data_IF_177061828587
#
_entry.id   IF_177061828587
#
_cell.length_a   1.000
_cell.length_b   1.000
_cell.length_c   1.000
_cell.angle_alpha   90.00
_cell.angle_beta   90.00
_cell.angle_gamma   90.00
#
_symmetry.space_group_name_H-M   'P 1'
#
loop_
_entity.id
_entity.type
_entity.pdbx_description
1 polymer ?
#
# COMPACT_ATOMS: atom_id res chain seq x y z
N UNK A 1 12.35 -32.25 -1.06
CA UNK A 1 13.90 -31.90 -1.00
C UNK A 1 13.77 -32.29 0.93
N UNK A 2 14.58 -33.19 1.68
CA UNK A 2 14.67 -33.83 2.76
C UNK A 2 15.05 -32.58 3.73
N UNK A 3 14.16 -31.91 4.80
CA UNK A 3 14.43 -31.97 5.99
C UNK A 3 15.85 -32.43 6.60
N UNK A 4 17.02 -31.83 7.04
CA UNK A 4 17.70 -32.66 7.76
C UNK A 4 17.08 -33.04 9.74
N UNK A 5 17.45 -33.78 10.73
CA UNK A 5 16.87 -34.26 11.55
C UNK A 5 17.83 -34.71 12.98
N UNK A 6 17.50 -34.28 14.03
CA UNK A 6 18.08 -34.63 15.12
C UNK A 6 19.48 -33.49 14.99
N UNK A 7 20.60 -34.05 15.24
CA UNK A 7 21.72 -32.51 15.61
C UNK A 7 21.79 -32.10 14.75
N UNK A 8 22.13 -32.62 13.20
CA UNK A 8 22.05 -31.95 12.03
C UNK A 8 21.41 -30.90 11.93
N UNK A 9 19.55 -30.57 12.25
CA UNK A 9 18.54 -29.77 12.27
C UNK A 9 19.17 -28.57 12.71
N UNK A 10 19.42 -27.63 12.53
CA UNK A 10 19.79 -26.16 13.07
C UNK A 10 20.94 -26.56 13.75
N UNK A 11 22.06 -26.65 13.06
CA UNK A 11 23.54 -27.06 13.87
C UNK A 11 24.17 -26.28 14.74
N UNK A 12 23.76 -24.91 14.32
CA UNK A 12 24.48 -23.69 15.31
C UNK A 12 23.36 -22.88 16.40
N UNK A 13 22.00 -24.03 16.68
CA UNK A 13 21.43 -23.80 17.95
C UNK A 13 21.34 -25.18 18.31
N UNK A 14 21.20 -25.43 20.01
CA UNK A 14 21.33 -26.11 20.71
C UNK A 14 19.78 -26.21 21.39
N UNK A 15 19.54 -27.62 21.94
CA UNK A 15 18.38 -28.16 22.32
C UNK A 15 17.34 -27.22 23.10
N UNK A 16 18.23 -26.73 23.59
CA UNK A 16 17.91 -26.15 25.05
C UNK A 16 17.44 -24.83 25.03
N UNK A 17 18.36 -23.86 23.64
CA UNK A 17 17.52 -22.81 23.62
C UNK A 17 16.68 -22.64 22.55
N UNK A 18 15.92 -23.69 21.94
CA UNK A 18 14.87 -23.81 21.40
C UNK A 18 13.77 -24.30 22.16
N UNK A 19 14.25 -24.82 23.28
CA UNK A 19 13.22 -25.04 24.83
C UNK A 19 12.62 -23.81 25.10
N UNK A 20 14.05 -22.70 25.50
CA UNK A 20 13.78 -21.97 26.11
C UNK A 20 12.96 -21.13 25.57
N UNK A 21 12.94 -20.59 24.45
CA UNK A 21 12.26 -19.81 23.79
C UNK A 21 10.81 -20.10 23.47
N UNK A 22 10.67 -21.46 23.51
CA UNK A 22 9.09 -21.99 23.31
C UNK A 22 8.32 -21.68 24.75
N UNK A 23 8.84 -21.90 25.51
CA UNK A 23 8.10 -21.21 26.87
C UNK A 23 7.91 -19.91 27.12
N UNK A 24 9.30 -19.08 26.89
CA UNK A 24 8.95 -17.49 26.57
C UNK A 24 7.98 -16.97 25.30
N UNK A 25 7.50 -18.12 24.75
CA UNK A 25 6.92 -17.68 23.44
C UNK A 25 5.54 -17.55 23.67
N UNK A 26 4.88 -16.25 23.72
CA UNK A 26 3.47 -16.52 23.89
C UNK A 26 2.26 -16.34 22.80
N UNK A 27 3.10 -16.04 21.58
CA UNK A 27 2.34 -15.91 20.09
C UNK A 27 1.96 -17.51 19.64
N UNK A 28 0.49 -18.32 20.05
CA UNK A 28 0.23 -19.71 19.55
C UNK A 28 0.82 -20.01 18.32
N UNK A 29 0.54 -19.39 17.24
CA UNK A 29 1.31 -19.75 16.17
C UNK A 29 3.06 -19.62 15.76
N UNK A 30 3.40 -18.95 16.37
CA UNK A 30 4.92 -18.94 16.59
C UNK A 30 5.62 -20.18 17.88
N UNK A 31 4.90 -20.54 18.68
CA UNK A 31 5.18 -21.74 19.74
C UNK A 31 4.87 -22.65 19.05
N UNK A 32 3.70 -23.02 17.99
CA UNK A 32 3.71 -24.76 17.32
C UNK A 32 4.82 -24.47 16.67
N UNK A 33 5.05 -23.48 15.34
CA UNK A 33 6.56 -23.47 15.31
C UNK A 33 7.66 -24.08 15.94
N UNK A 34 7.90 -23.80 16.73
CA UNK A 34 8.96 -23.60 17.83
C UNK A 34 9.07 -25.22 18.28
N UNK A 35 7.72 -25.59 18.43
CA UNK A 35 7.28 -27.28 19.07
C UNK A 35 7.85 -28.15 17.87
N UNK A 36 7.34 -27.48 16.56
CA UNK A 36 7.84 -28.50 15.53
C UNK A 36 9.18 -28.97 15.55
N UNK A 37 10.05 -27.64 15.23
CA UNK A 37 11.51 -27.82 15.79
C UNK A 37 12.36 -28.33 17.02
N UNK A 38 11.72 -28.48 18.12
CA UNK A 38 11.96 -29.34 19.01
C UNK A 38 11.88 -31.05 18.64
N UNK A 39 10.83 -30.81 18.12
CA UNK A 39 10.96 -32.21 18.10
C UNK A 39 11.36 -32.70 16.75
N UNK A 40 11.81 -31.94 15.60
CA UNK A 40 12.77 -32.31 15.06
C UNK A 40 14.01 -32.61 15.19
N UNK A 41 14.22 -31.66 16.29
CA UNK A 41 15.84 -31.53 16.87
C UNK A 41 15.79 -32.90 17.87
N UNK A 42 15.02 -32.99 18.22
CA UNK A 42 14.57 -34.22 19.36
C UNK A 42 14.72 -35.94 18.31
N UNK A 43 14.91 -35.47 16.95
CA UNK A 43 15.32 -36.71 15.96
C UNK A 43 13.54 -36.77 15.82
N UNK A 44 12.52 -36.62 15.83
CA UNK A 44 11.64 -37.40 15.46
C UNK A 44 11.10 -36.89 13.92
N UNK A 45 10.22 -37.96 13.09
CA UNK A 45 10.00 -37.84 11.81
C UNK A 45 8.24 -36.63 11.58
N UNK A 46 8.67 -36.49 10.25
CA UNK A 46 7.23 -35.28 9.96
C UNK A 46 5.81 -35.98 10.43
N UNK A 47 5.97 -37.18 10.13
CA UNK A 47 4.35 -37.83 10.57
C UNK A 47 3.91 -37.75 12.10
N UNK A 48 5.56 -38.53 12.91
CA UNK A 48 5.22 -38.12 14.26
C UNK A 48 5.04 -36.08 14.38
N UNK A 49 5.90 -35.56 14.14
CA UNK A 49 5.57 -34.11 14.64
C UNK A 49 4.14 -33.73 13.98
N UNK A 50 3.28 -34.25 13.06
CA UNK A 50 2.12 -33.78 12.26
C UNK A 50 1.39 -34.70 12.96
N UNK A 51 0.96 -35.48 13.38
CA UNK A 51 0.01 -36.22 15.09
C UNK A 51 0.15 -35.65 15.81
N UNK A 52 1.28 -35.77 16.72
CA UNK A 52 1.56 -34.35 18.11
C UNK A 52 1.13 -33.01 17.90
N UNK A 53 1.01 -32.24 16.73
CA UNK A 53 0.65 -30.96 16.79
C UNK A 53 -0.59 -30.51 15.74
N UNK A 54 -1.05 -32.05 15.18
CA UNK A 54 -2.14 -31.53 15.00
C UNK A 54 -2.54 -31.04 13.24
N UNK A 55 -0.72 -30.79 12.67
CA UNK A 55 -1.13 -30.18 11.64
C UNK A 55 -0.84 -31.16 10.34
N UNK A 56 -1.22 -30.46 9.05
CA UNK A 56 -0.40 -31.29 8.10
C UNK A 56 0.74 -31.49 7.83
N UNK A 57 1.21 -32.78 7.33
CA UNK A 57 2.58 -33.31 6.92
C UNK A 57 3.44 -31.67 6.04
N UNK A 58 2.69 -31.38 5.14
CA UNK A 58 2.95 -30.38 4.19
C UNK A 58 3.49 -29.10 5.20
N UNK A 59 2.81 -28.81 6.10
CA UNK A 59 2.95 -27.36 6.94
C UNK A 59 4.08 -27.77 7.61
N UNK A 60 3.82 -28.81 8.25
CA UNK A 60 5.22 -29.56 9.28
C UNK A 60 6.32 -28.95 8.33
N UNK A 61 7.07 -29.91 7.53
CA UNK A 61 7.53 -29.84 5.95
C UNK A 61 8.09 -28.20 6.00
N UNK A 62 7.20 -27.09 5.54
CA UNK A 62 7.40 -25.84 5.25
C UNK A 62 7.76 -25.07 6.46
N UNK A 63 7.46 -25.54 8.07
CA UNK A 63 7.79 -24.58 9.09
C UNK A 63 9.27 -25.08 9.25
N UNK A 64 9.54 -26.94 9.11
CA UNK A 64 10.95 -27.05 9.64
C UNK A 64 11.77 -26.49 8.40
N UNK A 65 11.53 -26.25 7.26
CA UNK A 65 12.17 -25.26 6.02
C UNK A 65 12.13 -23.85 6.22
N UNK A 66 11.72 -23.45 6.79
CA UNK A 66 11.45 -22.08 7.42
C UNK A 66 12.20 -21.80 9.06
N UNK A 67 12.68 -22.73 9.51
CA UNK A 67 13.85 -22.61 9.95
C UNK A 67 15.07 -22.72 9.52
N UNK A 68 15.48 -23.88 8.87
CA UNK A 68 16.34 -24.32 8.32
C UNK A 68 17.49 -22.99 7.23
N UNK A 69 16.02 -22.30 6.83
CA UNK A 69 16.80 -20.67 5.92
C UNK A 69 16.52 -19.25 7.01
N UNK A 70 16.35 -19.85 8.08
CA UNK A 70 16.05 -18.55 9.12
C UNK A 70 16.53 -18.26 10.45
N UNK A 71 17.19 -20.06 10.67
CA UNK A 71 17.54 -20.54 11.85
C UNK A 71 16.36 -20.14 12.92
N UNK A 72 16.40 -19.71 14.10
CA UNK A 72 15.49 -19.74 15.58
C UNK A 72 14.23 -19.06 15.31
N UNK A 73 14.54 -18.22 14.37
CA UNK A 73 13.54 -16.77 14.01
C UNK A 73 12.45 -17.00 12.89
N UNK A 74 12.99 -18.26 12.21
CA UNK A 74 11.65 -18.94 11.83
C UNK A 74 10.58 -19.50 12.36
N UNK A 75 10.34 -18.99 13.93
CA UNK A 75 9.33 -18.97 14.14
C UNK A 75 7.99 -17.97 13.95
N UNK A 76 8.90 -17.22 13.55
CA UNK A 76 7.95 -15.80 13.27
C UNK A 76 7.66 -15.44 11.58
N UNK A 77 6.94 -15.14 11.64
CA UNK A 77 5.88 -14.42 9.99
C UNK A 77 6.71 -13.08 9.55
N UNK A 78 7.12 -13.40 8.64
CA UNK A 78 7.51 -12.06 7.52
C UNK A 78 6.42 -11.08 7.28
N UNK A 79 6.44 -9.95 7.80
CA UNK A 79 5.58 -9.26 7.23
C UNK A 79 6.07 -9.04 5.50
N UNK A 80 4.84 -9.75 4.71
CA UNK A 80 4.87 -9.50 3.56
C UNK A 80 5.02 -8.12 3.17
N UNK A 81 5.66 -7.97 2.62
CA UNK A 81 5.74 -6.25 1.78
C UNK A 81 4.76 -6.26 1.00
N UNK A 82 3.32 -5.53 1.44
CA UNK A 82 2.51 -5.17 0.45
C UNK A 82 2.49 -5.02 -1.07
N UNK A 83 1.61 -4.96 -2.07
CA UNK A 83 1.68 -4.83 -2.98
C UNK A 83 2.85 -3.17 -3.07
N UNK A 84 3.32 -3.22 -3.93
CA UNK A 84 4.21 -1.93 -4.34
C UNK A 84 3.20 -0.71 -4.87
N UNK A 85 3.30 0.36 -4.10
CA UNK A 85 2.75 1.18 -4.49
C UNK A 85 3.03 1.99 -6.21
N UNK A 86 1.76 1.94 -6.95
CA UNK A 86 1.88 2.27 -8.36
C UNK A 86 3.39 3.45 -8.43
N UNK A 87 2.91 5.01 -7.68
CA UNK A 87 3.92 5.62 -7.87
C UNK A 87 5.06 5.59 -6.65
N UNK A 88 6.28 5.72 -7.21
CA UNK A 88 7.44 5.79 -6.82
C UNK A 88 7.97 6.64 -5.52
N UNK A 89 8.38 6.94 -5.13
CA UNK A 89 9.67 7.79 -3.74
C UNK A 89 9.32 9.40 -4.74
N UNK A 90 10.14 9.15 -5.68
CA UNK A 90 10.52 10.32 -6.45
C UNK A 90 9.33 10.72 -7.05
N UNK A 91 8.32 9.91 -8.28
CA UNK A 91 7.01 10.34 -8.51
C UNK A 91 6.24 11.04 -7.17
N UNK A 92 6.33 10.38 -6.49
CA UNK A 92 5.32 11.05 -4.57
C UNK A 92 6.06 12.41 -4.30
N UNK A 93 7.41 12.97 -4.13
CA UNK A 93 8.08 14.05 -4.12
C UNK A 93 7.87 15.16 -5.10
N UNK A 94 7.60 14.47 -6.88
CA UNK A 94 7.52 15.36 -7.67
C UNK A 94 5.82 15.81 -7.47
N UNK A 95 4.89 14.73 -7.40
CA UNK A 95 3.67 15.22 -7.43
C UNK A 95 3.63 16.07 -5.94
N UNK A 96 3.85 15.71 -4.87
CA UNK A 96 3.78 16.74 -3.83
C UNK A 96 4.42 18.24 -3.93
N UNK A 97 5.45 18.48 -4.93
CA UNK A 97 5.88 20.00 -5.57
C UNK A 97 4.85 20.35 -6.21
N UNK A 98 4.65 19.37 -7.06
CA UNK A 98 3.54 20.11 -8.57
C UNK A 98 2.49 20.58 -7.91
N UNK A 99 1.49 19.65 -7.09
CA UNK A 99 0.25 20.07 -5.89
C UNK A 99 0.60 21.07 -4.97
N UNK A 100 1.59 21.32 -4.48
CA UNK A 100 1.97 22.37 -3.88
C UNK A 100 2.01 23.91 -4.17
N UNK A 101 1.59 23.64 -5.53
CA UNK A 101 2.24 25.26 -6.26
C UNK A 101 0.45 25.45 -7.01
N UNK A 102 0.23 26.68 -7.91
CA UNK A 102 -1.08 26.38 -8.03
C UNK A 102 -1.77 25.97 -9.65
N UNK A 103 -2.39 25.33 -9.94
CA UNK A 103 -2.98 24.74 -10.47
C UNK A 103 -2.54 25.69 -12.76
N UNK A 104 -2.35 27.03 -12.26
CA UNK A 104 -1.93 28.06 -13.21
C UNK A 104 -0.79 28.13 -13.54
N UNK A 105 0.57 27.77 -12.67
CA UNK A 105 1.83 27.12 -13.23
C UNK A 105 2.08 25.95 -13.92
N UNK A 106 1.18 25.32 -13.61
CA UNK A 106 1.00 24.09 -14.59
C UNK A 106 0.67 24.21 -16.30
N UNK A 107 -0.18 25.19 -16.62
CA UNK A 107 -0.04 25.34 -17.86
C UNK A 107 -2.07 25.10 -17.69
N UNK A 108 -2.58 25.11 -16.63
CA UNK A 108 -3.63 24.29 -16.10
C UNK A 108 -4.94 25.81 -16.03
N UNK A 109 -5.83 26.05 -16.62
CA UNK A 109 -7.14 27.51 -16.26
C UNK A 109 -7.76 27.42 -14.69
N UNK A 110 -7.19 26.45 -13.79
CA UNK A 110 -8.05 26.17 -12.75
C UNK A 110 -7.43 26.93 -11.53
N UNK A 111 -7.97 27.64 -11.02
CA UNK A 111 -6.90 28.13 -9.92
C UNK A 111 -6.83 28.05 -8.93
N UNK A 112 -7.58 26.55 -8.47
CA UNK A 112 -7.58 25.47 -7.38
C UNK A 112 -7.03 24.29 -7.28
N UNK A 113 -6.09 23.40 -7.18
CA UNK A 113 -6.25 21.70 -7.70
C UNK A 113 -7.56 21.31 -6.89
N UNK A 114 -8.72 20.48 -7.76
CA UNK A 114 -9.64 19.48 -7.42
C UNK A 114 -8.74 18.40 -6.87
N UNK A 115 -9.87 17.48 -6.39
CA UNK A 115 -9.34 15.69 -6.60
C UNK A 115 -9.53 15.21 -7.98
N UNK A 116 -10.44 15.75 -8.55
CA UNK A 116 -10.17 15.27 -10.27
C UNK A 116 -9.33 15.98 -11.06
N UNK A 117 -8.77 16.60 -10.75
CA UNK A 117 -7.81 17.59 -11.43
C UNK A 117 -6.58 17.29 -10.98
N UNK A 118 -6.61 16.80 -9.67
CA UNK A 118 -5.45 16.34 -9.51
C UNK A 118 -5.03 14.81 -10.14
N UNK A 119 -6.26 14.06 -10.15
CA UNK A 119 -6.60 12.79 -10.70
C UNK A 119 -6.17 12.47 -12.38
N UNK A 120 -6.51 14.16 -13.40
CA UNK A 120 -6.15 14.27 -14.54
C UNK A 120 -5.11 14.00 -14.62
N UNK A 121 -4.08 15.43 -13.65
CA UNK A 121 -2.55 15.56 -13.93
C UNK A 121 -1.97 14.02 -13.52
N UNK A 122 -2.14 12.70 -12.70
CA UNK A 122 -1.64 11.91 -12.33
C UNK A 122 -1.55 11.13 -13.71
N UNK A 123 -2.61 11.17 -14.12
CA UNK A 123 -2.92 9.99 -15.16
C UNK A 123 -1.94 10.52 -16.73
N UNK A 124 -2.33 12.14 -16.85
CA UNK A 124 -1.39 12.68 -17.88
C UNK A 124 0.41 12.61 -17.87
N UNK A 125 0.27 12.96 -16.75
CA UNK A 125 2.07 13.17 -16.31
C UNK A 125 2.88 12.67 -16.13
N UNK A 126 2.20 11.66 -15.15
CA UNK A 126 2.91 10.49 -14.46
C UNK A 126 2.58 8.91 -14.63
N UNK A 127 1.35 8.99 -15.99
CA UNK A 127 0.92 8.15 -16.97
C UNK A 127 0.51 6.69 -15.73
N UNK A 128 0.07 6.98 -14.72
CA UNK A 128 -0.55 6.46 -13.86
C UNK A 128 -1.97 6.62 -13.43
N UNK A 129 -2.93 5.47 -13.91
CA UNK A 129 -4.13 5.32 -13.40
C UNK A 129 -4.74 5.26 -11.83
N UNK A 130 -5.20 5.71 -10.99
CA UNK A 130 -6.10 5.62 -9.86
C UNK A 130 -7.32 6.16 -9.90
N UNK A 131 -8.33 5.45 -9.20
CA UNK A 131 -9.88 5.57 -8.35
C UNK A 131 -9.53 7.15 -7.87
N UNK A 132 -10.80 7.64 -8.41
CA UNK A 132 -10.62 9.34 -6.51
C UNK A 132 -10.44 8.88 -5.61
N UNK A 133 -10.91 7.85 -4.85
CA UNK A 133 -10.24 7.19 -3.47
C UNK A 133 -8.96 7.36 -3.31
N UNK A 134 -8.07 6.92 -3.86
CA UNK A 134 -6.56 6.43 -4.01
C UNK A 134 -6.31 7.87 -4.38
N UNK A 135 -6.25 8.63 -5.32
CA UNK A 135 -5.93 9.48 -5.20
C UNK A 135 -6.22 10.46 -3.64
N UNK A 136 -7.48 10.76 -3.53
CA UNK A 136 -7.68 11.31 -2.57
C UNK A 136 -6.66 10.83 -1.01
N UNK A 137 -6.51 9.39 -0.75
CA UNK A 137 -5.77 9.49 -0.23
C UNK A 137 -4.35 9.11 -0.17
N UNK A 138 -3.74 9.41 -1.68
CA UNK A 138 -2.26 9.80 -1.97
C UNK A 138 -2.28 11.37 -1.38
N UNK A 139 -3.01 12.35 -1.77
CA UNK A 139 -2.55 13.30 -1.25
C UNK A 139 -2.93 13.87 0.15
N UNK A 140 -3.42 13.21 1.06
CA UNK A 140 -3.38 13.57 2.11
C UNK A 140 -2.14 12.20 3.08
N UNK A 141 -1.33 11.38 2.43
CA UNK A 141 -0.53 10.68 2.91
C UNK A 141 0.71 11.60 2.78
N UNK A 142 0.75 12.62 1.84
CA UNK A 142 1.36 13.67 1.15
C UNK A 142 1.65 15.14 1.89
N UNK A 143 0.05 15.56 3.02
CA UNK A 143 0.11 16.43 3.32
C UNK A 143 -0.01 17.74 2.50
N UNK A 144 -1.37 16.95 1.69
CA UNK A 144 -1.81 18.19 1.13
C UNK A 144 -3.38 18.07 1.15
N UNK A 145 -3.95 19.51 1.60
CA UNK A 145 -5.15 19.40 1.22
C UNK A 145 -6.16 20.31 0.69
N UNK A 146 -6.29 19.21 -0.59
CA UNK A 146 -6.48 19.97 -2.03
C UNK A 146 -8.11 20.92 -1.80
N UNK A 147 -8.21 21.93 -2.20
CA UNK A 147 -9.55 22.78 -1.81
C UNK A 147 -10.64 22.85 -3.15
N UNK A 148 -11.56 22.87 -3.05
CA UNK A 148 -12.87 23.02 -3.74
C UNK A 148 -12.99 24.89 -3.76
N UNK A 149 -12.98 24.87 -5.19
CA UNK A 149 -13.27 25.68 -6.14
C UNK A 149 -14.78 26.28 -5.48
N UNK A 150 -14.45 27.84 -5.25
CA UNK A 150 -15.21 28.81 -5.07
C UNK A 150 -15.91 29.32 -6.11
N UNK A 151 -17.07 29.53 -6.34
CA UNK A 151 -17.86 30.10 -7.35
C UNK A 151 -17.59 31.25 -7.94
N UNK A 152 -16.77 32.08 -7.53
CA UNK A 152 -15.55 33.72 -7.44
C UNK A 152 -14.83 33.28 -8.51
N UNK A 153 -13.93 32.14 -8.32
CA UNK A 153 -12.86 31.89 -9.03
C UNK A 153 -13.24 31.03 -10.86
N UNK A 154 -14.28 30.69 -11.00
CA UNK A 154 -14.91 30.33 -11.94
C UNK A 154 -14.83 31.36 -12.82
N UNK A 155 -15.69 32.52 -12.40
CA UNK A 155 -15.95 34.00 -12.82
C UNK A 155 -14.71 34.36 -13.65
N UNK A 156 -13.74 34.33 -13.18
CA UNK A 156 -12.44 35.45 -13.17
C UNK A 156 -11.71 35.32 -14.50
N UNK A 157 -11.94 33.69 -14.34
CA UNK A 157 -10.83 33.41 -15.95
C UNK A 157 -11.36 32.97 -17.21
N UNK A 158 -12.26 33.58 -17.50
CA UNK A 158 -12.89 33.72 -18.75
C UNK A 158 -11.98 33.75 -20.11
N UNK A 159 -10.86 34.84 -20.18
CA UNK A 159 -9.99 34.37 -21.36
C UNK A 159 -8.36 33.24 -20.97
N UNK A 160 -8.16 32.17 -20.49
CA UNK A 160 -7.62 31.48 -20.16
C UNK A 160 -8.54 30.18 -20.67
N UNK A 161 -10.10 30.21 -20.32
CA UNK A 161 -10.99 29.27 -20.18
C UNK A 161 -11.29 29.06 -21.79
N UNK A 162 -11.27 30.03 -22.51
CA UNK A 162 -12.04 30.80 -23.76
C UNK A 162 -10.47 29.41 -24.95
N UNK A 163 -9.27 30.02 -24.22
CA UNK A 163 -8.34 29.65 -25.03
C UNK A 163 -7.46 27.92 -24.85
N UNK A 164 -8.23 28.07 -23.85
CA UNK A 164 -7.90 26.17 -22.79
C UNK A 164 -8.97 25.31 -23.72
N UNK A 165 -10.23 25.89 -24.26
CA UNK A 165 -11.25 25.14 -24.55
C UNK A 165 -10.97 24.52 -26.57
N UNK A 166 -10.11 25.53 -26.57
CA UNK A 166 -9.63 25.07 -28.19
C UNK A 166 -8.25 24.30 -28.53
N UNK A 167 -7.80 24.15 -26.86
CA UNK A 167 -6.41 23.00 -27.18
C UNK A 167 -6.28 21.98 -26.04
N UNK A 168 -6.91 21.47 -25.30
CA UNK A 168 -7.61 20.84 -24.29
C UNK A 168 -8.27 19.83 -24.44
N UNK A 169 -7.91 18.21 -24.35
CA UNK A 169 -8.28 17.14 -24.60
C UNK A 169 -9.98 16.64 -23.63
N UNK A 170 -11.36 15.97 -24.25
CA UNK A 170 -12.29 16.59 -23.82
C UNK A 170 -12.57 16.13 -22.43
N UNK A 171 -11.90 15.47 -21.89
CA UNK A 171 -11.58 14.73 -20.32
C UNK A 171 -11.98 15.99 -19.65
N UNK A 172 -10.49 17.13 -19.96
CA UNK A 172 -10.37 17.97 -18.96
C UNK A 172 -11.59 19.21 -19.30
N UNK A 173 -12.33 19.17 -20.47
CA UNK A 173 -13.54 20.37 -21.01
C UNK A 173 -14.68 19.61 -19.87
N UNK A 174 -15.03 18.18 -19.90
CA UNK A 174 -15.72 17.97 -19.26
C UNK A 174 -15.91 18.19 -17.31
N UNK A 175 -14.57 18.13 -17.17
CA UNK A 175 -14.54 18.35 -15.58
C UNK A 175 -14.17 19.87 -15.04
N UNK A 176 -14.15 20.69 -16.13
CA UNK A 176 -14.08 22.19 -16.30
C UNK A 176 -15.94 22.36 -16.18
N UNK A 177 -16.22 21.95 -16.80
CA UNK A 177 -18.36 21.83 -17.03
C UNK A 177 -18.50 21.39 -15.91
N UNK A 178 -18.12 20.43 -15.37
CA UNK A 178 -18.50 19.66 -13.72
C UNK A 178 -18.44 20.45 -12.52
N UNK A 179 -17.06 21.09 -12.68
CA UNK A 179 -17.15 22.31 -11.73
C UNK A 179 -17.77 23.09 -11.34
N UNK A 180 -18.30 23.65 -13.02
CA UNK A 180 -19.20 24.75 -12.73
C UNK A 180 -21.17 24.38 -12.50
N UNK A 181 -21.01 23.14 -12.38
CA UNK A 181 -22.40 22.87 -12.10
C UNK A 181 -23.06 22.12 -10.96
N UNK A 182 -21.78 22.71 -9.89
CA UNK A 182 -22.19 21.73 -9.17
C UNK A 182 -23.45 22.54 -8.32
N UNK A 183 -24.44 21.46 -7.46
CA UNK A 183 -25.95 21.57 -7.34
C UNK A 183 -26.21 22.71 -6.37
N UNK A 184 -25.28 23.15 -5.05
CA UNK A 184 -25.25 23.62 -4.74
C UNK A 184 -25.57 25.35 -4.85
N UNK A 185 -25.10 25.37 -6.20
CA UNK A 185 -24.30 27.18 -6.75
C UNK A 185 -25.99 27.14 -7.74
N UNK A 186 -27.34 26.46 -7.83
CA UNK A 186 -28.12 26.97 -8.26
C UNK A 186 -29.46 27.62 -7.13
N UNK A 187 -29.05 27.45 -6.08
CA UNK A 187 -30.09 27.66 -5.02
C UNK A 187 -29.74 29.59 -4.72
N UNK A 188 -29.84 30.26 -5.36
CA UNK A 188 -29.68 32.01 -5.20
C UNK A 188 -30.37 32.34 -6.64
N UNK A 189 -31.14 31.92 -7.42
CA UNK A 189 -32.31 32.53 -7.85
C UNK A 189 -33.77 32.40 -7.56
N UNK A 190 -34.61 32.86 -6.62
CA UNK A 190 -35.87 33.37 -6.53
C UNK A 190 -35.73 33.69 -5.12
N UNK A 191 -35.98 35.20 -4.88
CA UNK A 191 -37.39 36.41 -4.45
C UNK A 191 -36.41 37.56 -4.66
#
# INVERSE_FOLDING_TARGET
MYVTKGNSFLSGVSLTQIEKKYGEENNAKAKIRLQCAVLRKKGKNIPFISSVTGKRESTVSDILRRFEKRGINGCYAIKQKGQPKKLSPAERIKLKRILGRSPQEQGLPFVVWTIKLAKYFIKHQLKTEYVTMQVHRIIKELGLSLQKPRPEHIKTNKKLQAEFKKNFDEELRSLCEQDMRSPILMKASSH
#
